data_IF_722675150664
#
_entry.id   IF_722675150664
#
_cell.length_a   1.000
_cell.length_b   1.000
_cell.length_c   1.000
_cell.angle_alpha   90.00
_cell.angle_beta   90.00
_cell.angle_gamma   90.00
#
_symmetry.space_group_name_H-M   'P 1'
#
loop_
_entity.id
_entity.type
_entity.pdbx_description
1 polymer ?
#
# COMPACT_ATOMS: atom_id res chain seq x y z
N UNK A 1 104.01 -13.80 72.46
CA UNK A 1 105.20 -13.73 72.53
C UNK A 1 105.42 -14.56 71.87
N UNK A 2 106.35 -14.76 70.48
CA UNK A 2 107.05 -15.93 69.76
C UNK A 2 106.02 -16.42 68.95
N UNK A 3 106.52 -16.37 67.86
CA UNK A 3 107.58 -16.67 66.27
C UNK A 3 107.47 -18.03 66.06
N UNK A 4 107.94 -18.17 65.08
CA UNK A 4 108.46 -17.64 64.15
C UNK A 4 107.92 -18.12 62.37
N UNK A 5 108.59 -17.39 61.63
CA UNK A 5 108.33 -17.16 60.16
C UNK A 5 109.29 -18.15 59.28
N UNK A 6 108.87 -18.46 58.07
CA UNK A 6 109.59 -18.63 56.59
C UNK A 6 109.83 -19.75 56.38
N UNK A 7 109.69 -20.86 55.15
CA UNK A 7 110.38 -20.22 54.26
C UNK A 7 109.58 -21.05 53.17
N UNK A 8 109.71 -20.28 52.06
CA UNK A 8 109.64 -20.32 50.10
C UNK A 8 110.35 -21.52 49.99
N UNK A 9 109.83 -22.41 49.10
CA UNK A 9 110.30 -23.15 48.21
C UNK A 9 109.66 -23.20 46.78
N UNK A 10 109.51 -22.32 45.58
CA UNK A 10 108.85 -22.05 44.37
C UNK A 10 109.64 -23.30 43.45
N UNK A 11 108.41 -24.00 42.52
CA UNK A 11 108.80 -24.84 41.64
C UNK A 11 107.50 -24.84 40.98
N UNK A 12 107.31 -24.28 39.36
CA UNK A 12 106.69 -24.83 38.62
C UNK A 12 105.84 -26.61 38.20
N UNK A 13 104.93 -26.12 37.69
CA UNK A 13 103.86 -27.52 37.12
C UNK A 13 103.14 -26.81 36.50
N UNK A 14 102.87 -26.87 35.08
CA UNK A 14 101.85 -26.21 34.33
C UNK A 14 100.72 -27.27 33.63
N UNK A 15 99.44 -26.97 33.50
CA UNK A 15 98.31 -27.29 32.91
C UNK A 15 97.61 -28.48 33.40
N UNK A 16 96.32 -28.34 33.17
CA UNK A 16 95.24 -29.06 32.59
C UNK A 16 94.01 -28.03 32.83
N UNK A 17 93.23 -27.41 31.56
CA UNK A 17 91.96 -26.96 32.00
C UNK A 17 90.77 -28.07 31.90
N UNK A 18 89.82 -28.28 32.49
CA UNK A 18 88.90 -29.23 32.65
C UNK A 18 87.79 -28.68 32.01
N UNK A 19 87.69 -28.67 30.99
CA UNK A 19 86.44 -28.12 29.83
C UNK A 19 85.34 -29.44 30.08
N UNK A 20 84.56 -29.40 31.22
CA UNK A 20 83.36 -29.79 31.43
C UNK A 20 82.26 -30.10 31.92
N UNK A 21 81.67 -29.16 31.32
CA UNK A 21 80.16 -28.70 31.55
C UNK A 21 79.70 -27.54 30.46
N UNK A 22 78.98 -28.49 29.50
CA UNK A 22 77.56 -27.47 28.53
C UNK A 22 77.09 -28.14 27.80
N UNK A 23 76.04 -29.12 27.70
CA UNK A 23 75.33 -29.77 27.03
C UNK A 23 74.59 -28.88 26.45
N UNK A 24 74.96 -28.28 25.57
CA UNK A 24 73.65 -26.77 25.15
C UNK A 24 72.48 -27.57 24.59
N UNK A 25 71.57 -28.20 25.57
CA UNK A 25 70.76 -28.53 24.92
C UNK A 25 69.62 -27.31 23.63
N UNK A 26 69.52 -27.82 22.41
CA UNK A 26 69.29 -27.02 21.49
C UNK A 26 67.52 -26.66 21.83
N UNK A 27 67.64 -25.53 22.53
CA UNK A 27 65.97 -25.33 22.33
C UNK A 27 65.85 -24.85 21.31
N UNK A 28 65.50 -24.91 20.85
CA UNK A 28 64.79 -24.35 19.16
C UNK A 28 63.70 -23.17 19.91
N UNK A 29 64.33 -22.07 20.11
CA UNK A 29 64.14 -20.59 20.34
C UNK A 29 63.02 -20.21 19.05
N UNK A 30 61.75 -20.50 19.21
CA UNK A 30 60.82 -20.03 18.81
C UNK A 30 60.47 -18.28 18.72
N UNK A 31 61.32 -17.90 18.21
CA UNK A 31 61.43 -16.25 18.53
C UNK A 31 60.28 -15.87 17.44
N UNK A 32 59.52 -14.51 18.24
CA UNK A 32 58.72 -13.93 17.43
C UNK A 32 59.38 -12.76 16.72
N UNK A 33 59.52 -13.06 15.59
CA UNK A 33 60.44 -12.12 14.58
C UNK A 33 59.74 -10.75 14.42
N UNK A 34 59.80 -9.44 14.50
CA UNK A 34 59.03 -8.52 14.30
C UNK A 34 59.77 -7.88 13.41
N UNK A 35 59.35 -7.94 11.66
CA UNK A 35 59.88 -7.00 10.63
C UNK A 35 58.73 -5.71 9.83
N UNK A 36 59.31 -4.90 9.51
CA UNK A 36 58.67 -3.79 8.84
C UNK A 36 57.96 -3.73 7.86
N UNK A 37 58.74 -4.66 7.01
CA UNK A 37 57.56 -5.04 5.58
C UNK A 37 56.05 -5.39 5.56
N UNK A 38 55.02 -4.82 4.98
CA UNK A 38 53.96 -4.63 4.74
C UNK A 38 53.46 -6.01 4.39
N UNK A 39 52.37 -6.43 5.32
CA UNK A 39 51.50 -7.70 5.32
C UNK A 39 51.18 -8.09 3.96
N UNK A 40 51.24 -9.41 3.73
CA UNK A 40 50.89 -9.59 2.35
C UNK A 40 49.49 -10.39 2.59
N UNK A 41 48.87 -10.41 1.22
CA UNK A 41 47.10 -10.53 1.45
C UNK A 41 46.76 -12.16 1.56
N UNK A 42 47.53 -12.81 1.74
CA UNK A 42 48.27 -14.23 2.12
C UNK A 42 48.14 -14.42 3.90
N UNK A 43 48.83 -13.66 4.51
CA UNK A 43 49.27 -13.79 5.60
C UNK A 43 48.01 -13.61 6.67
N UNK A 44 47.73 -15.15 7.44
CA UNK A 44 47.53 -15.31 8.89
C UNK A 44 46.74 -14.24 10.19
N UNK A 45 46.14 -14.14 10.29
CA UNK A 45 45.95 -13.21 11.65
C UNK A 45 45.97 -13.93 12.53
N UNK A 46 46.88 -13.90 13.67
CA UNK A 46 47.39 -14.26 15.11
C UNK A 46 46.59 -14.50 16.26
N UNK A 47 46.07 -14.89 16.59
CA UNK A 47 45.28 -14.60 18.13
C UNK A 47 45.95 -15.16 18.78
N UNK A 48 45.88 -14.38 20.29
CA UNK A 48 46.47 -14.81 21.63
C UNK A 48 45.88 -15.62 22.03
N UNK A 49 45.52 -16.82 22.06
CA UNK A 49 45.66 -18.08 23.45
C UNK A 49 45.73 -18.18 24.66
N UNK A 50 45.14 -17.88 25.59
CA UNK A 50 45.39 -18.00 27.40
C UNK A 50 45.01 -19.76 27.54
N UNK A 51 45.77 -20.17 28.57
CA UNK A 51 45.38 -21.71 28.74
C UNK A 51 46.26 -22.16 30.00
N UNK A 52 45.45 -21.75 30.99
CA UNK A 52 45.85 -22.16 32.06
C UNK A 52 47.07 -21.18 32.68
N UNK A 53 46.82 -20.09 31.92
CA UNK A 53 47.45 -18.47 32.65
C UNK A 53 48.56 -18.40 31.74
N UNK A 54 49.17 -19.20 30.67
CA UNK A 54 49.99 -19.11 29.79
C UNK A 54 49.39 -18.59 28.79
N UNK A 55 49.77 -17.59 27.92
CA UNK A 55 49.94 -16.87 27.08
C UNK A 55 50.16 -17.67 25.29
N UNK A 56 49.76 -17.90 24.68
CA UNK A 56 50.77 -18.45 23.44
C UNK A 56 49.70 -17.74 22.09
N UNK A 57 50.62 -17.69 21.36
CA UNK A 57 50.05 -17.06 19.90
C UNK A 57 50.11 -18.33 19.26
N UNK A 58 48.54 -18.11 18.50
CA UNK A 58 48.16 -19.64 17.15
C UNK A 58 47.46 -18.54 16.29
N UNK A 59 48.15 -19.11 14.93
CA UNK A 59 47.39 -18.95 13.55
C UNK A 59 46.10 -19.05 13.33
N UNK A 60 45.25 -18.39 13.15
CA UNK A 60 43.88 -18.60 12.72
C UNK A 60 44.10 -19.07 11.62
N UNK A 61 42.77 -19.41 10.90
CA UNK A 61 42.20 -19.74 9.85
C UNK A 61 41.78 -18.14 8.40
N UNK A 62 42.16 -16.96 9.28
CA UNK A 62 41.30 -15.76 8.69
C UNK A 62 42.75 -15.34 7.80
N UNK A 63 42.92 -14.97 6.57
CA UNK A 63 43.53 -14.21 5.93
C UNK A 63 43.28 -12.81 5.97
N UNK A 64 44.37 -11.71 5.78
CA UNK A 64 43.78 -10.42 5.65
C UNK A 64 42.99 -10.04 4.04
N UNK A 65 43.34 -10.83 3.20
CA UNK A 65 42.34 -11.09 1.98
C UNK A 65 40.87 -11.07 2.73
N UNK A 66 40.78 -12.02 3.85
CA UNK A 66 39.20 -12.51 3.90
C UNK A 66 38.43 -11.10 4.88
N UNK A 67 39.61 -10.72 5.98
CA UNK A 67 38.96 -9.30 6.19
C UNK A 67 38.93 -8.01 5.49
N UNK A 68 39.80 -7.83 4.09
CA UNK A 68 39.19 -6.93 3.42
C UNK A 68 37.90 -7.18 2.46
N UNK A 69 38.06 -8.82 2.06
CA UNK A 69 36.86 -8.95 1.38
C UNK A 69 35.62 -8.87 2.01
N UNK A 70 35.55 -8.80 3.54
CA UNK A 70 34.53 -8.79 4.51
C UNK A 70 33.53 -7.26 4.51
N UNK A 71 35.23 -6.11 5.26
CA UNK A 71 35.04 -4.95 4.63
C UNK A 71 35.03 -4.68 3.40
N UNK A 72 34.68 -4.70 2.19
CA UNK A 72 34.19 -4.55 1.03
C UNK A 72 32.32 -5.20 1.17
N UNK A 73 32.56 -6.09 1.54
CA UNK A 73 31.04 -6.59 1.32
C UNK A 73 30.14 -5.42 2.80
N UNK A 74 30.97 -5.21 3.99
CA UNK A 74 30.18 -4.51 4.91
C UNK A 74 30.10 -2.90 4.40
N UNK A 75 30.74 -2.55 3.11
CA UNK A 75 30.55 -1.21 2.58
C UNK A 75 29.55 -1.36 1.98
N UNK A 76 29.33 -2.24 0.62
CA UNK A 76 28.59 -2.08 0.10
C UNK A 76 27.21 -2.76 1.05
N UNK A 77 27.31 -3.49 1.64
CA UNK A 77 25.81 -3.52 2.51
C UNK A 77 25.22 -2.05 2.97
N UNK A 78 26.37 -1.65 3.39
CA UNK A 78 25.76 -0.08 3.94
C UNK A 78 25.00 0.71 3.09
N UNK A 79 25.61 0.96 1.71
CA UNK A 79 25.28 1.17 0.78
C UNK A 79 24.20 1.14 0.34
N UNK A 80 23.98 -0.41 0.17
CA UNK A 80 22.60 -0.74 -0.36
C UNK A 80 21.47 -0.67 0.77
N UNK A 81 21.50 -0.68 2.29
CA UNK A 81 20.86 -0.45 3.52
C UNK A 81 20.31 1.52 2.89
N UNK A 82 21.18 2.02 2.72
CA UNK A 82 21.00 3.58 2.12
C UNK A 82 20.21 4.05 1.09
N UNK A 83 20.22 2.87 -0.16
CA UNK A 83 19.36 2.85 -0.98
C UNK A 83 17.91 2.37 -0.72
N UNK A 84 18.03 0.83 0.04
CA UNK A 84 16.62 0.80 0.16
C UNK A 84 15.83 1.65 1.17
N UNK A 85 16.58 2.09 1.95
CA UNK A 85 15.75 3.16 3.01
C UNK A 85 15.29 4.85 2.14
N UNK A 86 15.74 5.01 1.36
CA UNK A 86 15.47 6.01 -0.03
C UNK A 86 14.44 5.69 -0.33
N UNK A 87 14.20 4.48 -1.24
CA UNK A 87 12.98 3.96 -1.64
C UNK A 87 11.78 3.38 -0.95
N UNK A 88 12.20 3.09 0.33
CA UNK A 88 10.65 3.42 1.67
C UNK A 88 10.24 4.42 1.67
N UNK A 89 10.84 5.41 2.14
CA UNK A 89 10.67 6.54 1.85
C UNK A 89 9.98 7.12 0.71
N UNK A 90 10.40 7.26 -0.20
CA UNK A 90 9.39 7.56 -1.76
C UNK A 90 8.57 6.30 -1.46
N UNK A 91 8.25 4.95 -1.24
CA UNK A 91 7.20 4.15 -1.21
C UNK A 91 6.37 4.90 0.05
N UNK A 92 6.67 5.57 0.84
CA UNK A 92 5.96 5.69 2.03
C UNK A 92 5.18 7.34 1.45
N UNK A 93 6.26 8.24 0.75
CA UNK A 93 5.23 9.35 0.06
C UNK A 93 4.55 8.75 -0.77
N UNK A 94 4.15 8.06 -1.83
CA UNK A 94 3.45 7.56 -2.63
C UNK A 94 2.22 6.93 -2.07
N UNK A 95 2.83 6.17 -1.33
CA UNK A 95 1.15 5.92 -0.42
C UNK A 95 -0.06 6.85 0.86
N UNK A 96 1.30 7.91 0.97
CA UNK A 96 0.60 8.63 1.40
C UNK A 96 -0.20 10.06 0.45
N UNK A 97 0.18 9.99 -0.97
CA UNK A 97 -0.15 10.89 -1.91
C UNK A 97 -1.53 9.90 -2.39
N UNK A 98 -1.40 8.45 -2.83
CA UNK A 98 -2.63 7.67 -3.27
C UNK A 98 -3.47 7.43 -2.46
N UNK A 99 -3.37 7.92 -0.89
CA UNK A 99 -4.40 7.94 0.21
C UNK A 99 -5.18 8.90 0.00
N UNK A 100 -4.51 10.10 0.00
CA UNK A 100 -5.06 11.40 0.12
C UNK A 100 -6.07 11.62 -1.48
N UNK A 101 -5.51 11.13 -2.51
CA UNK A 101 -5.89 11.10 -3.89
C UNK A 101 -7.33 10.02 -3.31
N UNK A 102 -7.77 8.85 -2.75
CA UNK A 102 -8.23 7.96 -3.01
C UNK A 102 -9.22 8.56 -2.15
N UNK A 103 -9.18 9.08 -1.08
CA UNK A 103 -9.97 9.66 -0.08
C UNK A 103 -11.07 10.72 -0.40
N UNK A 104 -10.25 11.79 -1.52
CA UNK A 104 -10.65 12.89 -2.58
C UNK A 104 -12.11 12.38 -3.40
N UNK A 105 -11.56 11.74 -3.77
CA UNK A 105 -12.41 11.06 -5.02
C UNK A 105 -13.03 10.29 -4.30
N UNK A 106 -13.47 8.93 -3.22
CA UNK A 106 -14.52 8.33 -2.93
C UNK A 106 -15.92 9.36 -2.65
N UNK A 107 -14.88 10.53 -1.62
CA UNK A 107 -15.92 11.31 -1.00
C UNK A 107 -16.77 12.16 -2.19
N UNK A 108 -16.15 12.45 -3.45
CA UNK A 108 -16.99 13.60 -4.29
C UNK A 108 -18.00 12.58 -4.81
N UNK A 109 -17.44 11.50 -5.46
CA UNK A 109 -18.45 10.20 -6.70
C UNK A 109 -19.60 9.90 -5.23
N UNK A 110 -19.41 9.69 -3.82
CA UNK A 110 -20.55 9.64 -3.18
C UNK A 110 -21.85 10.67 -3.22
N UNK A 111 -21.29 11.59 -3.27
CA UNK A 111 -22.40 13.01 -2.72
C UNK A 111 -22.85 13.22 -4.53
N UNK A 112 -22.07 13.01 -5.27
CA UNK A 112 -22.39 13.03 -6.83
C UNK A 112 -23.82 11.68 -7.11
N UNK A 113 -22.94 10.60 -6.25
CA UNK A 113 -24.59 9.48 -6.68
C UNK A 113 -25.66 9.92 -5.88
N UNK A 114 -25.31 10.18 -4.37
CA UNK A 114 -26.42 10.46 -3.36
C UNK A 114 -27.56 12.24 -4.10
N UNK A 115 -26.82 12.49 -4.86
CA UNK A 115 -27.78 13.35 -5.64
C UNK A 115 -28.60 13.16 -6.67
N UNK A 116 -27.83 12.53 -7.70
CA UNK A 116 -28.30 11.56 -8.70
C UNK A 116 -29.26 10.67 -8.26
N UNK A 117 -29.15 10.52 -7.52
CA UNK A 117 -30.29 9.03 -6.78
C UNK A 117 -31.63 10.14 -5.86
N UNK A 118 -31.58 11.29 -5.16
CA UNK A 118 -31.99 12.29 -5.07
C UNK A 118 -33.09 12.88 -6.53
N UNK A 119 -32.29 13.09 -7.54
CA UNK A 119 -32.98 13.32 -8.51
C UNK A 119 -33.51 12.76 -9.29
N UNK A 120 -33.30 11.37 -9.81
CA UNK A 120 -33.83 10.28 -9.83
C UNK A 120 -35.32 9.71 -9.47
N UNK A 121 -35.14 10.02 -7.75
CA UNK A 121 -36.49 10.01 -6.87
C UNK A 121 -37.55 11.00 -7.37
N UNK A 122 -37.05 12.24 -7.28
CA UNK A 122 -37.85 13.64 -8.00
C UNK A 122 -38.26 13.12 -9.32
N UNK A 123 -37.87 12.95 -9.96
CA UNK A 123 -38.52 12.26 -11.59
C UNK A 123 -39.28 11.51 -11.36
N UNK A 124 -39.38 10.25 -10.77
CA UNK A 124 -39.99 9.00 -10.61
C UNK A 124 -41.29 9.72 -10.04
N UNK A 125 -41.29 10.47 -9.31
CA UNK A 125 -42.76 11.50 -8.58
C UNK A 125 -43.13 12.12 -9.78
N UNK A 126 -42.64 12.76 -10.65
CA UNK A 126 -43.15 13.50 -11.31
C UNK A 126 -43.85 12.60 -12.29
N UNK A 127 -43.09 11.16 -13.06
CA UNK A 127 -43.25 10.70 -13.76
C UNK A 127 -44.85 10.09 -13.07
N UNK A 128 -44.94 9.66 -11.82
CA UNK A 128 -46.23 8.93 -11.42
C UNK A 128 -47.28 10.26 -11.28
N UNK A 129 -46.77 11.21 -11.29
CA UNK A 129 -48.20 12.36 -11.26
C UNK A 129 -48.60 12.74 -12.55
N UNK A 130 -48.05 12.78 -13.50
CA UNK A 130 -47.90 12.82 -15.00
C UNK A 130 -48.73 11.42 -15.48
N UNK A 131 -48.72 10.92 -14.93
CA UNK A 131 -49.35 9.51 -15.32
C UNK A 131 -50.69 9.00 -15.11
N UNK A 132 -51.01 9.82 -13.12
CA UNK A 132 -52.36 10.14 -13.39
C UNK A 132 -52.89 10.97 -13.52
N UNK A 133 -52.42 12.34 -14.21
CA UNK A 133 -53.22 13.00 -14.76
C UNK A 133 -54.02 13.02 -16.72
N UNK A 134 -52.81 11.80 -16.79
CA UNK A 134 -53.22 11.35 -18.17
C UNK A 134 -54.51 10.16 -18.10
N UNK A 135 -54.24 9.62 -17.02
CA UNK A 135 -55.11 8.65 -16.94
C UNK A 135 -56.87 8.89 -16.57
N UNK A 136 -56.58 10.42 -15.84
CA UNK A 136 -57.62 11.56 -15.22
C UNK A 136 -58.11 11.49 -17.06
N UNK A 137 -57.52 12.85 -17.61
CA UNK A 137 -57.99 12.94 -18.95
C UNK A 137 -58.48 11.78 -20.05
N UNK A 138 -57.57 10.75 -19.72
CA UNK A 138 -58.39 9.53 -20.50
C UNK A 138 -59.77 9.19 -19.79
N UNK A 139 -60.16 9.18 -18.80
CA UNK A 139 -61.24 9.13 -17.97
C UNK A 139 -62.58 10.46 -18.50
N UNK A 140 -61.42 11.32 -18.28
CA UNK A 140 -62.98 12.66 -18.68
C UNK A 140 -63.12 12.80 -20.07
N UNK A 141 -62.21 12.02 -21.34
CA UNK A 141 -62.39 12.27 -22.40
C UNK A 141 -63.38 11.10 -22.59
N UNK A 142 -63.30 9.93 -21.99
CA UNK A 142 -64.05 8.85 -22.49
C UNK A 142 -65.86 9.09 -22.11
N UNK A 143 -65.55 9.94 -20.73
CA UNK A 143 -67.54 10.18 -19.96
C UNK A 143 -67.91 10.76 -20.38
N UNK A 144 -67.01 12.44 -21.36
CA UNK A 144 -68.44 13.46 -21.84
C UNK A 144 -69.21 12.09 -22.98
N UNK A 145 -68.59 11.55 -23.67
CA UNK A 145 -69.39 11.15 -24.99
C UNK A 145 -71.03 10.44 -24.52
N UNK A 146 -71.06 9.61 -22.91
CA UNK A 146 -72.37 8.95 -22.56
C UNK A 146 -73.52 10.64 -22.10
N UNK A 147 -73.03 11.55 -21.19
CA UNK A 147 -73.77 12.71 -21.19
C UNK A 147 -74.40 13.25 -22.56
N UNK A 148 -73.81 13.68 -23.12
CA UNK A 148 -73.99 14.44 -24.15
C UNK A 148 -74.86 13.42 -25.28
N UNK A 149 -74.86 12.35 -26.11
CA UNK A 149 -75.51 10.96 -26.33
C UNK A 149 -76.99 11.38 -26.05
N UNK A 150 -77.15 10.95 -24.34
CA UNK A 150 -78.33 11.32 -23.51
C UNK A 150 -79.29 12.57 -23.79
N UNK A 151 -78.49 13.52 -23.85
CA UNK A 151 -79.19 14.43 -24.24
C UNK A 151 -79.21 14.98 -25.44
N UNK A 152 -78.61 14.74 -26.51
CA UNK A 152 -78.78 14.53 -28.12
C UNK A 152 -79.84 13.77 -28.47
N UNK A 153 -79.99 12.44 -27.34
CA UNK A 153 -81.22 11.43 -27.75
C UNK A 153 -82.25 12.08 -27.18
N UNK A 154 -82.27 12.95 -26.17
CA UNK A 154 -83.31 13.62 -25.73
C UNK A 154 -84.29 14.41 -26.45
N UNK A 155 -82.97 15.22 -26.93
CA UNK A 155 -83.47 16.77 -27.66
C UNK A 155 -84.27 16.00 -29.52
N UNK A 156 -83.36 15.32 -29.80
CA UNK A 156 -84.23 14.80 -30.58
C UNK A 156 -85.91 13.71 -30.72
N UNK A 157 -85.86 13.45 -30.04
CA UNK A 157 -87.16 12.69 -29.78
C UNK A 157 -88.19 13.98 -29.47
N UNK A 158 -87.48 15.20 -28.73
CA UNK A 158 -88.70 16.40 -28.24
C UNK A 158 -88.89 17.12 -29.97
N UNK A 159 -87.59 17.11 -30.48
CA UNK A 159 -87.93 17.75 -31.86
C UNK A 159 -89.15 17.05 -32.36
N UNK A 160 -89.38 15.47 -32.83
CA UNK A 160 -89.83 14.48 -33.52
C UNK A 160 -90.97 14.70 -32.95
N UNK A 161 -91.67 14.83 -31.91
CA UNK A 161 -92.73 15.12 -30.66
C UNK A 161 -93.69 16.67 -31.21
N UNK A 162 -92.54 17.08 -31.58
CA UNK A 162 -93.04 18.89 -31.95
C UNK A 162 -92.91 18.98 -33.13
N UNK A 163 -92.38 18.47 -34.61
CA UNK A 163 -92.73 18.22 -35.79
C UNK A 163 -94.33 17.34 -36.13
N UNK A 164 -94.53 16.04 -35.33
CA UNK A 164 -95.60 15.87 -35.69
C UNK A 164 -96.79 16.58 -34.97
N UNK A 165 -96.59 17.39 -33.83
CA UNK A 165 -97.68 18.57 -33.57
C UNK A 165 -97.58 19.73 -34.32
N UNK A 166 -96.55 20.02 -35.22
CA UNK A 166 -96.65 21.05 -35.86
C UNK A 166 -97.52 20.65 -37.12
N UNK A 167 -97.52 19.50 -37.86
CA UNK A 167 -98.27 18.82 -39.05
C UNK A 167 -99.28 18.53 -38.61
N UNK A 168 -99.73 18.04 -37.45
CA UNK A 168 -101.21 18.36 -37.03
C UNK A 168 -101.68 19.68 -36.83
N UNK A 169 -101.56 20.64 -36.13
CA UNK A 169 -101.59 22.22 -36.18
C UNK A 169 -101.86 22.78 -37.87
N UNK A 170 -101.09 22.31 -38.73
CA UNK A 170 -101.34 22.68 -40.04
C UNK A 170 -102.39 22.15 -40.66
N UNK A 171 -102.51 20.56 -40.29
CA UNK A 171 -103.99 20.33 -41.05
C UNK A 171 -105.15 21.04 -40.51
N UNK A 172 -105.04 21.36 -39.27
CA UNK A 172 -106.51 22.09 -38.81
C UNK A 172 -106.40 23.62 -38.74
N UNK A 173 -105.54 24.37 -39.33
CA UNK A 173 -105.49 25.44 -39.70
C UNK A 173 -106.08 25.29 -40.94
N UNK A 174 -105.30 24.06 -42.10
CA UNK A 174 -106.13 24.30 -43.96
C UNK A 174 -107.57 23.66 -43.87
N UNK A 175 -107.99 23.15 -42.75
CA UNK A 175 -109.65 22.48 -42.18
C UNK A 175 -110.09 23.47 -42.19
N UNK A 176 -109.54 24.60 -40.98
CA UNK A 176 -110.49 25.74 -40.95
C UNK A 176 -110.29 26.99 -41.90
N UNK A 177 -109.40 26.90 -42.61
CA UNK A 177 -109.26 28.09 -43.64
C UNK A 177 -110.02 27.60 -45.34
N UNK A 178 -110.36 26.13 -45.00
CA UNK A 178 -111.51 25.69 -46.06
C UNK A 178 -112.76 26.09 -45.97
N UNK A 179 -113.00 25.86 -43.84
CA UNK A 179 -114.34 26.40 -43.68
C UNK A 179 -114.78 27.87 -43.47
N UNK A 180 -113.75 28.32 -43.40
CA UNK A 180 -114.13 30.23 -43.31
C UNK A 180 -114.04 30.61 -45.02
N UNK A 181 -113.50 29.91 -46.08
CA UNK A 181 -114.23 30.33 -47.01
C UNK A 181 -115.72 29.92 -47.62
#
# INVERSE_FOLDING_TARGET
MRSFSKLSSTQLATATLLLGSLTLASAAQAAVEVTSDPALYSDKICALHNSFGKDTLVRTSVSIDDLESLQKTVKANAIELESQKRTLSEQTRQIEELKRNSGSSSNSSSKEIDDLKRTVNEQERDLNNLGKQVEELKRNSGSSSSSNNSEISSLKREISDQDRAMDQLKRTVEDLSRKVK
#
